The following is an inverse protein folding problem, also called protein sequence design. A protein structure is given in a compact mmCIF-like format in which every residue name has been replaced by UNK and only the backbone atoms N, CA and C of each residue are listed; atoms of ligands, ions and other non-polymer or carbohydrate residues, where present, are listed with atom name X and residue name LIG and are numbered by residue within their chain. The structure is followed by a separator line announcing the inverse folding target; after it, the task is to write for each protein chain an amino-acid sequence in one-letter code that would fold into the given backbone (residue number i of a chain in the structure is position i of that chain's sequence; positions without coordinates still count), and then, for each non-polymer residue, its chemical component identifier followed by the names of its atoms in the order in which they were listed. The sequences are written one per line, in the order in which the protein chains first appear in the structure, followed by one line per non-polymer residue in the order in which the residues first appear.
data_IF_970145713722
#
_entry.id   IF_970145713722
#
_cell.length_a   1.000
_cell.length_b   1.000
_cell.length_c   1.000
_cell.angle_alpha   90.00
_cell.angle_beta   90.00
_cell.angle_gamma   90.00
#
_symmetry.space_group_name_H-M   'P 1'
#
loop_
_entity.id
_entity.type
_entity.pdbx_description
1 polymer ?
#
# COMPACT_ATOMS: atom_id res chain seq x y z
N UNK A 1 21.72 20.09 19.77
CA UNK A 1 20.59 19.25 20.26
C UNK A 1 20.28 18.69 19.16
N UNK A 2 19.71 17.43 18.90
CA UNK A 2 19.05 16.60 17.51
C UNK A 2 17.94 17.21 17.82
N UNK A 3 16.27 17.89 17.26
CA UNK A 3 15.05 17.94 17.52
C UNK A 3 14.73 16.50 17.29
N UNK A 4 14.22 16.20 18.45
CA UNK A 4 12.85 15.12 17.92
C UNK A 4 11.99 15.10 16.83
N UNK A 5 11.80 14.29 15.55
CA UNK A 5 10.80 15.00 14.46
C UNK A 5 9.78 14.81 15.40
N UNK A 6 8.73 15.50 14.93
CA UNK A 6 7.10 16.20 15.05
C UNK A 6 6.61 14.50 15.17
N UNK A 7 5.75 14.74 16.24
CA UNK A 7 4.74 13.32 16.73
C UNK A 7 3.78 13.06 15.40
N UNK A 8 3.70 14.03 14.43
CA UNK A 8 2.77 13.45 13.54
C UNK A 8 3.57 12.84 12.45
N UNK A 9 4.82 13.26 12.29
CA UNK A 9 5.84 12.94 11.43
C UNK A 9 6.37 11.03 11.72
N UNK A 10 6.83 10.71 13.21
CA UNK A 10 6.54 9.94 13.72
C UNK A 10 5.52 8.67 13.60
N UNK A 11 4.35 9.20 13.69
CA UNK A 11 2.99 8.52 13.62
C UNK A 11 3.23 7.73 12.01
N UNK A 12 2.98 8.83 11.22
CA UNK A 12 3.03 8.46 9.81
C UNK A 12 3.96 7.07 9.24
N UNK A 13 5.52 7.78 9.89
CA UNK A 13 6.61 6.39 9.68
C UNK A 13 6.06 4.92 10.24
N UNK A 14 5.31 5.09 11.30
CA UNK A 14 4.95 3.85 11.69
C UNK A 14 4.04 3.25 10.76
N UNK A 15 2.87 4.14 10.75
CA UNK A 15 1.65 3.68 9.65
C UNK A 15 2.47 3.30 8.18
N UNK A 16 3.52 3.72 7.57
CA UNK A 16 4.01 3.40 6.05
C UNK A 16 5.23 2.04 6.87
N UNK A 17 5.32 1.77 8.01
CA UNK A 17 6.02 0.49 8.04
C UNK A 17 4.76 -0.84 8.30
N UNK A 18 3.78 0.01 8.87
CA UNK A 18 3.13 -1.00 9.23
C UNK A 18 1.77 -1.68 8.00
N UNK A 19 1.70 -0.55 7.54
CA UNK A 19 0.78 -0.75 5.91
C UNK A 19 1.69 -1.80 4.75
N UNK A 20 3.26 -1.22 5.12
CA UNK A 20 4.37 -2.03 3.83
C UNK A 20 4.52 -3.31 4.18
N UNK A 21 4.41 -3.66 5.00
CA UNK A 21 4.29 -4.94 5.75
C UNK A 21 3.11 -5.34 5.38
N UNK A 22 1.89 -4.80 5.97
CA UNK A 22 0.62 -5.59 5.26
C UNK A 22 0.47 -5.68 4.07
N UNK A 23 1.05 -5.38 3.39
CA UNK A 23 0.58 -5.29 1.58
C UNK A 23 1.70 -6.19 1.33
N UNK A 24 2.90 -6.66 1.80
CA UNK A 24 3.70 -7.55 1.27
C UNK A 24 3.28 -8.82 1.54
N UNK A 25 3.14 -9.04 2.84
CA UNK A 25 2.30 -10.03 3.35
C UNK A 25 0.83 -11.11 2.48
N UNK A 26 0.32 -9.41 2.16
CA UNK A 26 -1.19 -9.98 1.26
C UNK A 26 -0.32 -10.40 -0.09
N UNK A 27 0.66 -9.86 -0.78
CA UNK A 27 1.01 -10.14 -1.68
C UNK A 27 1.35 -11.38 -1.75
N UNK A 28 1.98 -11.72 -0.85
CA UNK A 28 2.61 -13.36 -0.82
C UNK A 28 1.78 -14.15 -0.68
N UNK A 29 0.47 -13.73 -0.32
CA UNK A 29 -0.86 -14.69 0.27
C UNK A 29 -0.97 -14.86 -1.22
N UNK A 30 -1.77 -13.86 -2.24
CA UNK A 30 -1.81 -13.55 -3.43
C UNK A 30 -1.26 -14.70 -4.49
N UNK A 31 -0.01 -14.62 -4.78
CA UNK A 31 0.90 -15.03 -5.60
C UNK A 31 0.58 -16.61 -4.92
N UNK A 32 0.62 -17.20 -3.97
CA UNK A 32 0.98 -18.68 -2.90
C UNK A 32 -0.33 -18.86 -3.11
N UNK A 33 -1.97 -18.37 -3.33
CA UNK A 33 -2.97 -18.94 -4.24
C UNK A 33 -3.65 -18.67 -4.87
N UNK A 34 -2.17 -17.96 -6.25
CA UNK A 34 -2.52 -18.04 -7.49
C UNK A 34 -3.63 -17.23 -7.90
N UNK A 35 -4.00 -16.32 -6.93
CA UNK A 35 -5.15 -15.17 -6.99
C UNK A 35 -4.68 -13.98 -7.65
N UNK A 36 -3.94 -13.59 -8.17
CA UNK A 36 -3.22 -12.34 -8.54
C UNK A 36 -3.21 -11.97 -10.20
N UNK A 37 -4.57 -12.99 -11.02
CA UNK A 37 -5.38 -12.77 -12.14
C UNK A 37 -6.65 -13.20 -12.69
N UNK A 38 -7.51 -12.66 -10.86
CA UNK A 38 -8.31 -13.32 -10.79
C UNK A 38 -9.83 -11.86 -11.43
N UNK A 39 -8.66 -10.92 -11.15
CA UNK A 39 -9.37 -9.18 -11.67
C UNK A 39 -9.55 -8.74 -12.91
N UNK A 40 -10.26 -8.73 -13.41
CA UNK A 40 -10.41 -8.43 -14.54
C UNK A 40 -10.48 -7.27 -15.27
N UNK A 41 -10.34 -6.38 -13.87
CA UNK A 41 -10.33 -4.35 -14.47
C UNK A 41 -9.31 -3.81 -13.48
N UNK A 42 -8.79 -2.81 -13.74
CA UNK A 42 -8.03 -1.96 -12.91
C UNK A 42 -8.66 -0.88 -12.58
N UNK A 43 -8.38 0.16 -11.40
CA UNK A 43 -8.09 -0.21 -10.31
C UNK A 43 -9.16 -1.71 -9.36
N UNK A 44 -10.61 -1.84 -9.92
CA UNK A 44 -11.46 -2.35 -9.36
C UNK A 44 -10.93 -3.81 -9.95
N UNK A 45 -11.73 -4.29 -9.76
CA UNK A 45 -11.94 -5.83 -9.82
C UNK A 45 -12.75 -6.49 -10.90
N UNK A 46 -14.63 -5.04 -10.90
CA UNK A 46 -15.15 -5.16 -12.03
C UNK A 46 -14.97 -4.09 -12.76
N UNK A 47 -15.59 -4.24 -14.32
CA UNK A 47 -15.82 -2.88 -15.03
C UNK A 47 -16.40 -1.97 -14.34
N UNK A 48 -17.55 -2.21 -13.74
CA UNK A 48 -18.71 -0.64 -13.70
C UNK A 48 -18.92 -0.56 -12.10
N UNK A 49 -17.62 -1.26 -10.45
CA UNK A 49 -18.27 -1.06 -9.56
C UNK A 49 -16.28 -1.51 -9.02
N UNK A 50 -16.26 -0.47 -7.85
CA UNK A 50 -14.98 -0.75 -7.22
C UNK A 50 -15.21 -1.96 -6.38
N UNK A 51 -16.46 -2.12 -5.97
CA UNK A 51 -16.67 -3.11 -4.95
C UNK A 51 -17.48 -4.23 -5.30
N UNK A 52 -17.54 -4.93 -5.15
CA UNK A 52 -18.77 -6.58 -5.39
C UNK A 52 -20.19 -6.42 -5.12
N UNK A 53 -20.94 -6.45 -5.75
CA UNK A 53 -22.54 -6.82 -5.62
C UNK A 53 -22.55 -7.74 -4.99
N UNK A 54 -23.70 -7.95 -4.10
CA UNK A 54 -24.37 -9.33 -3.91
C UNK A 54 -24.37 -10.56 -4.42
N UNK A 55 -24.52 -10.48 -6.03
CA UNK A 55 -24.44 -11.03 -6.70
C UNK A 55 -22.98 -12.07 -7.18
N UNK A 56 -21.94 -11.44 -6.68
CA UNK A 56 -21.01 -11.51 -6.67
C UNK A 56 -20.00 -11.55 -5.73
N UNK A 57 -20.79 -12.01 -4.74
CA UNK A 57 -19.71 -12.38 -3.23
C UNK A 57 -19.89 -13.94 -3.53
N UNK A 58 -20.13 -14.83 -4.12
CA UNK A 58 -20.55 -16.09 -4.48
C UNK A 58 -18.92 -16.57 -4.99
N UNK A 59 -19.01 -15.88 -6.51
CA UNK A 59 -17.88 -16.27 -7.28
C UNK A 59 -16.72 -15.59 -6.59
N UNK A 60 -16.73 -14.42 -5.69
CA UNK A 60 -15.56 -13.88 -5.21
C UNK A 60 -14.89 -14.80 -4.27
N UNK A 61 -15.49 -15.38 -3.40
CA UNK A 61 -15.73 -16.62 -2.39
C UNK A 61 -14.71 -17.63 -2.76
N UNK A 62 -15.20 -18.13 -4.24
CA UNK A 62 -14.83 -19.21 -4.61
C UNK A 62 -13.62 -18.83 -5.62
N UNK A 63 -12.85 -18.14 -6.30
CA UNK A 63 -12.00 -17.82 -7.23
C UNK A 63 -11.10 -16.71 -6.23
N UNK A 64 -11.07 -16.20 -5.11
CA UNK A 64 -10.70 -15.41 -4.55
C UNK A 64 -9.96 -13.81 -5.40
N UNK A 65 -10.92 -13.11 -6.04
CA UNK A 65 -11.05 -11.96 -6.64
C UNK A 65 -10.90 -10.94 -5.00
N UNK A 66 -11.70 -11.53 -3.92
CA UNK A 66 -11.75 -10.81 -3.25
C UNK A 66 -10.17 -10.58 -2.52
N UNK A 67 -9.80 -11.28 -2.49
CA UNK A 67 -7.89 -11.38 -1.90
C UNK A 67 -7.20 -10.10 -2.72
N UNK A 68 -7.35 -10.79 -4.34
CA UNK A 68 -6.73 -9.83 -4.98
C UNK A 68 -6.67 -8.26 -4.74
N UNK A 69 -8.26 -8.12 -4.67
CA UNK A 69 -9.17 -7.34 -4.33
C UNK A 69 -8.76 -6.08 -3.28
N UNK A 70 -8.51 -7.23 -1.85
CA UNK A 70 -7.79 -6.56 -0.99
C UNK A 70 -6.65 -6.19 -0.57
N UNK A 71 -5.38 -6.98 -1.49
CA UNK A 71 -4.22 -6.37 -1.54
C UNK A 71 -4.46 -5.49 -2.38
N UNK A 72 -4.97 -4.89 -3.83
CA UNK A 72 -5.15 -3.53 -4.39
C UNK A 72 -5.51 -2.34 -3.52
N UNK A 73 -6.26 -2.60 -2.55
CA UNK A 73 -6.95 -1.59 -1.39
C UNK A 73 -5.38 -1.24 -0.82
N UNK A 74 -5.13 -2.21 -0.36
CA UNK A 74 -4.03 -2.40 0.75
C UNK A 74 -2.42 -1.67 -0.03
N UNK A 75 -2.81 -1.75 -1.60
CA UNK A 75 -1.19 -1.40 -1.80
C UNK A 75 -1.21 0.10 -1.95
N UNK A 76 -2.49 0.44 -2.82
CA UNK A 76 -3.20 1.79 -2.81
C UNK A 76 -2.67 2.54 -1.25
N UNK A 77 -3.33 2.55 -1.06
CA UNK A 77 -3.54 2.95 0.97
C UNK A 77 -2.45 2.96 1.26
N UNK A 78 -0.99 1.78 1.01
CA UNK A 78 0.02 1.78 1.33
C UNK A 78 0.86 3.36 0.44
N UNK A 79 0.93 3.16 -0.30
CA UNK A 79 0.70 4.38 -1.46
C UNK A 79 1.04 5.92 -1.10
N UNK A 80 -0.36 6.29 -0.67
CA UNK A 80 -0.79 7.34 -0.36
C UNK A 80 -0.22 7.53 1.20
N UNK A 81 -0.11 6.64 1.95
CA UNK A 81 0.46 7.07 3.57
C UNK A 81 2.15 7.18 3.14
N UNK A 82 2.89 6.24 2.00
CA UNK A 82 4.12 6.26 1.78
C UNK A 82 4.42 8.38 1.36
N UNK A 83 2.98 8.55 0.37
CA UNK A 83 3.49 10.03 -0.46
C UNK A 83 3.26 11.05 1.03
N UNK A 84 2.26 10.51 1.44
CA UNK A 84 1.90 11.89 2.63
C UNK A 84 3.29 11.72 3.82
N UNK A 85 3.84 10.36 3.96
CA UNK A 85 5.17 10.53 4.65
C UNK A 85 6.07 11.04 3.95
N UNK A 86 6.27 11.11 2.85
CA UNK A 86 7.57 11.95 2.22
C UNK A 86 7.44 13.43 2.25
N UNK A 87 6.09 13.30 1.93
CA UNK A 87 5.98 15.53 2.19
C UNK A 87 6.37 15.56 3.68
N UNK A 88 5.62 15.35 4.41
CA UNK A 88 5.79 15.48 5.76
C UNK A 88 7.67 15.04 6.52
N UNK A 89 8.56 14.31 5.42
CA UNK A 89 9.89 13.96 6.06
C UNK A 89 10.42 15.62 5.43
N UNK A 90 9.95 15.95 4.40
CA UNK A 90 10.56 16.71 3.16
C UNK A 90 10.45 18.22 4.13
N UNK A 91 9.55 18.45 4.32
CA UNK A 91 8.74 19.75 5.41
C UNK A 91 9.61 20.14 6.95
N UNK A 92 9.69 18.58 7.65
CA UNK A 92 10.37 18.79 8.56
C UNK A 92 11.71 19.19 8.88
N UNK A 93 11.59 20.13 9.26
CA UNK A 93 13.37 20.45 9.59
C UNK A 93 14.01 19.86 10.66
N UNK A 94 14.54 18.52 10.03
CA UNK A 94 15.31 17.65 10.56
C UNK A 94 16.87 17.66 9.71
N UNK A 95 18.04 17.54 11.44
CA UNK A 95 19.29 17.64 10.04
C UNK A 95 19.42 16.32 9.81
N UNK A 96 19.09 14.99 10.27
CA UNK A 96 18.90 13.72 9.99
C UNK A 96 18.65 13.27 8.45
N UNK A 97 19.97 12.77 7.29
CA UNK A 97 19.35 12.64 6.03
C UNK A 97 18.49 11.46 6.30
N UNK A 98 18.68 10.05 6.97
CA UNK A 98 18.14 9.09 7.09
C UNK A 98 16.60 9.39 6.52
N UNK A 99 16.40 10.05 7.63
CA UNK A 99 14.38 10.60 7.39
C UNK A 99 14.10 11.09 6.25
N UNK A 100 15.13 11.64 5.68
CA UNK A 100 14.56 12.03 4.19
C UNK A 100 14.56 11.47 3.03
N UNK A 101 15.81 10.48 3.56
CA UNK A 101 15.86 9.27 2.14
C UNK A 101 15.31 7.82 2.33
N UNK A 102 14.87 7.61 3.65
CA UNK A 102 14.38 6.35 3.69
C UNK A 102 13.30 6.03 2.89
N UNK A 103 11.82 7.19 3.49
CA UNK A 103 10.79 7.04 2.62
C UNK A 103 10.39 7.07 1.30
N UNK A 104 11.12 8.12 0.42
CA UNK A 104 11.53 8.48 -0.71
C UNK A 104 12.05 7.01 -1.33
N UNK A 105 13.37 6.29 -0.49
CA UNK A 105 13.77 5.03 -1.46
C UNK A 105 12.68 3.89 -1.37
N UNK A 106 11.38 3.85 0.08
CA UNK A 106 10.56 3.36 -0.19
C UNK A 106 9.30 3.54 -0.99
N UNK A 107 9.06 4.64 -1.25
CA UNK A 107 8.32 5.23 -2.18
C UNK A 107 8.87 4.61 -3.74
N UNK A 108 9.57 4.95 -3.77
CA UNK A 108 10.22 4.41 -5.73
C UNK A 108 10.27 2.87 -5.56
N UNK A 109 10.72 2.10 -4.63
CA UNK A 109 10.63 0.63 -4.36
C UNK A 109 9.65 0.10 -4.61
N UNK A 110 8.59 0.80 -4.09
CA UNK A 110 6.71 0.28 -4.22
C UNK A 110 6.27 0.75 -5.49
N UNK A 111 6.90 2.15 -5.99
CA UNK A 111 6.20 2.59 -7.19
C UNK A 111 6.75 1.53 -8.34
N UNK A 112 7.99 1.22 -8.76
CA UNK A 112 8.63 0.22 -9.50
C UNK A 112 8.32 -1.23 -9.52
N UNK A 113 7.53 -1.78 -8.04
CA UNK A 113 6.91 -3.18 -7.70
C UNK A 113 5.73 -3.08 -8.33
N UNK A 114 4.88 -1.96 -8.55
CA UNK A 114 3.58 -1.74 -8.75
C UNK A 114 3.59 -1.55 -10.55
N UNK A 115 4.81 -1.71 -11.29
CA UNK A 115 4.85 -1.43 -12.73
C UNK A 115 4.83 -2.97 -13.70
N UNK A 116 5.85 -3.97 -12.46
CA UNK A 116 5.84 -5.30 -12.28
C UNK A 116 4.65 -6.27 -12.35
#
# INVERSE_FOLDING_TARGET
MLSAPPRVTLLFYRLSALFTLLTVSLGAVVCATRSGFDCHSWPGCYDDRFVPGPADIPAALVANPALEMVHRVTAMTTGAVLIVTVVLALLAKTPVRATRVLPIVAALAGGVSALF
#
